data_IF_570186123573
#
_entry.id   IF_570186123573
#
_cell.length_a   1.000
_cell.length_b   1.000
_cell.length_c   1.000
_cell.angle_alpha   90.00
_cell.angle_beta   90.00
_cell.angle_gamma   90.00
#
_symmetry.space_group_name_H-M   'P 1'
#
loop_
_entity.id
_entity.type
_entity.pdbx_description
1 polymer ?
#
# COMPACT_ATOMS: atom_id res chain seq x y z
N UNK A 1 -4.35 15.18 10.25
CA UNK A 1 -2.48 15.33 10.35
C UNK A 1 -2.55 14.89 8.78
N UNK A 2 -1.35 14.39 8.07
CA UNK A 2 -1.37 13.98 6.50
C UNK A 2 -0.58 12.93 6.92
N UNK A 3 -1.02 11.96 5.30
CA UNK A 3 -0.74 10.67 5.09
C UNK A 3 -0.23 11.21 3.69
N UNK A 4 0.61 10.34 3.43
CA UNK A 4 1.58 9.62 1.89
C UNK A 4 0.99 8.43 2.09
N UNK A 5 0.27 7.92 0.57
CA UNK A 5 -0.09 6.68 0.25
C UNK A 5 0.77 5.97 -1.08
N UNK A 6 1.89 5.43 -0.69
CA UNK A 6 2.63 4.83 -2.09
C UNK A 6 1.51 3.57 -2.72
N UNK A 7 1.19 3.87 -4.13
CA UNK A 7 0.18 2.43 -4.23
C UNK A 7 -0.97 2.94 -4.06
N UNK A 8 -1.94 3.59 -5.21
CA UNK A 8 -3.09 3.28 -4.67
C UNK A 8 -4.15 2.72 -5.57
N UNK A 9 -3.86 1.44 -5.03
CA UNK A 9 -4.94 0.23 -6.02
C UNK A 9 -6.08 -0.23 -4.45
N UNK A 10 -6.39 -1.25 -4.97
CA UNK A 10 -7.80 -1.52 -4.06
C UNK A 10 -7.39 -1.44 -2.55
N UNK A 11 -6.27 -2.08 -2.20
CA UNK A 11 -6.40 -1.63 -0.70
C UNK A 11 -6.16 -0.62 -0.50
N UNK A 12 -4.76 0.11 -1.18
CA UNK A 12 -4.53 1.62 -0.81
C UNK A 12 -5.80 2.79 -0.71
N UNK A 13 -6.63 2.34 -1.64
CA UNK A 13 -7.61 3.06 -1.46
C UNK A 13 -8.52 2.85 -0.71
N UNK A 14 -8.78 1.77 0.27
CA UNK A 14 -9.59 0.99 0.95
C UNK A 14 -8.75 1.89 2.49
N UNK A 15 -7.59 2.09 2.88
CA UNK A 15 -6.53 2.69 3.65
C UNK A 15 -6.58 3.82 3.76
N UNK A 16 -6.83 4.34 2.47
CA UNK A 16 -6.97 5.98 2.63
C UNK A 16 -8.18 6.05 2.94
N UNK A 17 -9.96 5.76 2.49
CA UNK A 17 -10.71 5.88 3.03
C UNK A 17 -11.34 5.40 4.55
N UNK A 18 -10.02 4.76 5.49
CA UNK A 18 -10.41 4.51 6.70
C UNK A 18 -9.59 5.71 7.27
N UNK A 19 -8.34 6.12 7.09
CA UNK A 19 -7.67 7.27 7.42
C UNK A 19 -8.37 8.74 7.30
N UNK A 20 -9.33 8.64 6.58
CA UNK A 20 -10.28 10.08 6.01
C UNK A 20 -11.14 10.16 7.04
N UNK A 21 -11.59 8.43 7.62
CA UNK A 21 -12.37 8.60 8.51
C UNK A 21 -11.75 9.53 10.14
N UNK A 22 -10.58 9.43 10.04
CA UNK A 22 -9.85 9.53 11.49
C UNK A 22 -9.55 11.37 11.21
N UNK A 23 -10.02 12.20 9.96
CA UNK A 23 -9.65 13.93 9.45
C UNK A 23 -8.17 13.61 9.03
N UNK A 24 -7.55 12.22 8.48
CA UNK A 24 -6.51 12.57 7.89
C UNK A 24 -6.23 13.42 6.14
N UNK A 25 -5.72 14.52 6.28
CA UNK A 25 -5.20 14.73 5.13
C UNK A 25 -4.46 13.77 4.40
N UNK A 26 -5.34 13.30 3.16
CA UNK A 26 -4.27 12.00 2.14
C UNK A 26 -3.59 12.59 1.00
N UNK A 27 -2.48 12.31 0.89
CA UNK A 27 -2.23 12.51 -0.65
C UNK A 27 -1.78 11.16 -1.21
N UNK A 28 -1.33 10.79 -2.32
CA UNK A 28 -0.58 9.55 -3.04
C UNK A 28 0.19 9.42 -4.23
N UNK A 29 1.12 8.61 -4.23
CA UNK A 29 2.22 8.55 -5.39
C UNK A 29 1.59 7.01 -5.96
N UNK A 30 1.42 7.36 -7.35
CA UNK A 30 1.29 5.51 -8.50
C UNK A 30 2.08 5.71 -9.61
N UNK A 31 2.18 4.72 -10.34
CA UNK A 31 2.57 5.50 -11.42
C UNK A 31 1.40 6.17 -12.81
N UNK A 32 0.09 5.90 -12.64
CA UNK A 32 -1.08 7.10 -13.12
C UNK A 32 -1.60 7.39 -11.55
N UNK A 33 -1.78 8.66 -12.19
CA UNK A 33 -2.72 9.41 -11.52
C UNK A 33 -4.42 8.70 -11.77
N UNK A 34 -5.06 8.96 -11.08
CA UNK A 34 -6.34 7.95 -10.76
C UNK A 34 -7.42 9.09 -11.03
N UNK A 35 -8.32 9.16 -11.73
CA UNK A 35 -9.19 10.52 -12.40
C UNK A 35 -10.40 10.16 -11.22
N UNK A 36 -10.59 8.93 -10.63
CA UNK A 36 -12.14 8.72 -9.86
C UNK A 36 -11.77 9.00 -8.01
N UNK A 37 -10.57 9.57 -7.79
CA UNK A 37 -10.29 10.08 -6.76
C UNK A 37 -10.04 11.08 -6.12
N UNK A 38 -10.26 11.55 -4.97
CA UNK A 38 -10.17 13.70 -4.55
C UNK A 38 -9.33 13.56 -3.89
N UNK A 39 -8.34 12.27 -3.54
CA UNK A 39 -6.74 12.55 -3.02
C UNK A 39 -5.75 13.57 -4.22
N UNK A 40 -4.58 13.94 -3.07
CA UNK A 40 -4.03 14.91 -3.69
C UNK A 40 -2.97 13.70 -4.51
N UNK A 41 -2.60 13.52 -6.07
CA UNK A 41 -1.76 12.84 -6.58
C UNK A 41 -0.27 13.72 -6.55
N UNK A 42 0.82 12.72 -6.09
CA UNK A 42 1.68 13.33 -6.74
C UNK A 42 2.43 12.42 -7.62
N UNK A 43 3.38 13.14 -8.52
CA UNK A 43 4.28 11.90 -9.88
C UNK A 43 5.53 11.74 -8.90
N UNK A 44 5.86 12.34 -8.04
CA UNK A 44 6.94 12.45 -7.37
C UNK A 44 6.89 12.00 -5.65
N UNK A 45 7.69 10.36 -5.47
CA UNK A 45 7.54 10.45 -4.58
C UNK A 45 7.77 10.83 -3.12
N UNK A 46 8.84 11.65 -3.38
CA UNK A 46 10.28 12.84 -2.51
C UNK A 46 8.71 13.92 -2.41
N UNK A 47 7.96 14.05 -2.86
CA UNK A 47 7.00 15.21 -2.84
C UNK A 47 5.78 15.08 -1.59
N UNK A 48 5.70 13.55 -1.23
CA UNK A 48 4.77 12.66 -0.10
C UNK A 48 5.80 13.37 1.07
N UNK A 49 4.53 13.62 1.78
CA UNK A 49 5.28 14.25 3.05
C UNK A 49 4.22 13.61 4.14
N UNK A 50 4.60 13.41 5.26
CA UNK A 50 3.75 12.73 7.01
C UNK A 50 4.11 11.17 6.82
N UNK A 51 3.09 10.35 7.44
CA UNK A 51 2.88 9.47 7.68
C UNK A 51 3.10 8.58 5.90
N UNK A 52 4.00 7.63 5.71
CA UNK A 52 4.15 7.24 4.88
C UNK A 52 3.83 5.60 4.23
N UNK A 53 2.35 4.66 3.50
CA UNK A 53 2.14 3.52 3.98
C UNK A 53 2.19 2.96 2.43
N UNK A 54 2.81 1.91 2.20
CA UNK A 54 2.98 1.13 1.10
C UNK A 54 2.62 -0.20 1.20
N UNK A 55 1.39 -0.50 0.10
CA UNK A 55 0.47 -1.35 0.20
C UNK A 55 0.72 -2.09 -1.17
N UNK A 56 1.58 -1.77 -1.72
CA UNK A 56 2.39 -2.71 -3.24
C UNK A 56 3.14 -3.38 -3.09
N UNK A 57 3.00 -4.92 -3.56
CA UNK A 57 4.34 -5.07 -4.13
C UNK A 57 5.57 -4.74 -4.85
N UNK A 58 6.61 -4.66 -3.99
CA UNK A 58 7.59 -4.12 -4.50
C UNK A 58 8.20 -2.72 -4.89
N UNK A 59 7.29 -2.25 -4.29
CA UNK A 59 7.31 -0.43 -5.31
C UNK A 59 7.89 0.52 -4.06
N UNK A 60 8.04 0.17 -2.82
CA UNK A 60 8.74 1.20 -2.08
C UNK A 60 9.44 0.28 -0.85
N UNK A 61 8.87 -0.70 -0.29
CA UNK A 61 9.75 -1.96 0.39
C UNK A 61 8.79 -3.04 -0.03
N UNK A 62 9.95 -4.44 0.23
CA UNK A 62 9.40 -5.31 0.06
C UNK A 62 10.38 -6.52 0.76
N UNK A 63 10.19 -7.16 1.46
CA UNK A 63 10.76 -7.74 3.11
C UNK A 63 11.10 -8.63 3.24
N UNK A 64 11.86 -9.73 2.10
CA UNK A 64 12.51 -10.67 1.95
C UNK A 64 13.68 -10.41 1.11
N UNK A 65 14.71 -9.89 2.15
CA UNK A 65 16.08 -9.65 1.89
C UNK A 65 16.64 -8.83 0.82
N UNK A 66 17.43 -7.60 0.97
CA UNK A 66 18.35 -6.56 0.48
C UNK A 66 18.17 -6.63 -0.97
N UNK A 67 18.75 -5.42 -1.36
CA UNK A 67 19.08 -4.16 -1.12
C UNK A 67 18.78 -2.77 -1.59
N UNK A 68 17.26 -2.83 -1.75
CA UNK A 68 16.79 -1.52 -2.67
C UNK A 68 15.80 -0.96 -1.65
N UNK A 69 15.40 -0.97 -0.87
CA UNK A 69 15.11 -0.24 0.42
C UNK A 69 16.00 1.33 0.71
N UNK A 70 15.40 2.13 0.25
CA UNK A 70 16.38 3.26 -0.02
C UNK A 70 16.73 3.62 1.99
N UNK A 71 17.81 3.68 2.17
CA UNK A 71 18.28 4.13 3.30
C UNK A 71 17.74 4.59 3.85
N UNK A 72 17.97 6.14 3.59
CA UNK A 72 16.70 7.11 4.16
C UNK A 72 15.62 7.25 4.38
N UNK A 73 14.92 5.84 4.09
CA UNK A 73 13.43 5.71 5.33
C UNK A 73 13.89 4.96 6.07
N UNK A 74 14.86 4.46 6.34
CA UNK A 74 15.26 3.97 8.11
C UNK A 74 15.67 5.23 9.00
N UNK A 75 16.18 5.98 7.80
CA UNK A 75 16.43 7.21 9.18
C UNK A 75 15.54 8.73 9.44
N UNK A 76 13.94 8.11 9.02
CA UNK A 76 13.08 8.99 9.58
C UNK A 76 12.37 8.41 10.74
N UNK A 77 12.06 9.03 11.46
CA UNK A 77 11.02 9.15 12.23
C UNK A 77 9.60 9.01 12.59
N UNK A 78 9.24 9.28 11.07
CA UNK A 78 7.49 9.66 10.71
C UNK A 78 7.41 8.60 9.32
N UNK A 79 8.66 7.15 9.34
CA UNK A 79 8.32 6.28 8.16
C UNK A 79 7.54 4.75 9.28
N UNK A 80 6.92 4.04 8.72
CA UNK A 80 6.81 3.13 9.40
C UNK A 80 6.69 1.75 8.46
N UNK A 81 8.12 0.87 8.77
CA UNK A 81 7.97 -0.32 7.67
C UNK A 81 7.28 -1.39 8.37
N UNK A 82 6.49 -2.47 7.39
CA UNK A 82 5.82 -3.42 8.00
C UNK A 82 6.16 -4.61 7.19
N UNK A 83 6.49 -6.18 8.22
CA UNK A 83 6.52 -7.05 7.16
C UNK A 83 6.06 -8.17 6.01
N UNK A 84 5.70 -7.48 4.78
CA UNK A 84 4.92 -7.45 3.61
C UNK A 84 3.96 -8.62 3.89
N UNK A 85 3.08 -7.94 5.86
CA UNK A 85 2.21 -9.03 6.46
C UNK A 85 0.59 -8.52 5.67
N UNK A 86 0.27 -7.71 5.00
CA UNK A 86 -1.12 -7.34 4.82
C UNK A 86 -1.80 -8.42 3.96
N UNK A 87 -1.63 -9.67 4.01
CA UNK A 87 -2.10 -10.63 3.60
C UNK A 87 -2.44 -11.83 4.54
N UNK A 88 -1.58 -11.55 5.74
CA UNK A 88 -1.27 -12.58 6.69
C UNK A 88 -2.58 -12.88 7.88
N UNK A 89 -3.64 -12.95 7.39
CA UNK A 89 -4.59 -13.23 8.35
C UNK A 89 -5.42 -14.03 7.97
N UNK A 90 -6.38 -14.81 8.98
CA UNK A 90 -6.51 -16.17 8.69
C UNK A 90 -8.26 -15.95 7.50
N UNK A 91 -8.93 -15.06 7.27
CA UNK A 91 -9.96 -15.24 6.74
C UNK A 91 -9.10 -14.66 5.00
N UNK A 92 -8.09 -13.39 4.86
CA UNK A 92 -7.78 -13.61 3.24
C UNK A 92 -7.35 -14.77 2.90
N UNK A 93 -6.30 -15.62 4.10
CA UNK A 93 -5.20 -16.79 3.50
C UNK A 93 -6.77 -18.02 2.92
N UNK A 94 -8.04 -17.65 3.37
CA UNK A 94 -8.95 -18.61 3.35
C UNK A 94 -9.68 -18.17 2.05
N UNK A 95 -9.60 -17.38 1.43
CA UNK A 95 -10.28 -16.45 0.40
C UNK A 95 -9.44 -17.16 -0.45
N UNK A 96 -7.99 -16.84 -0.68
CA UNK A 96 -6.84 -16.84 -1.32
C UNK A 96 -6.68 -18.46 -1.74
N UNK A 97 -7.02 -19.26 -0.84
CA UNK A 97 -7.41 -20.48 -0.77
C UNK A 97 -8.38 -20.94 -1.62
N UNK A 98 -9.70 -20.59 -1.39
CA UNK A 98 -10.66 -21.18 -2.39
C UNK A 98 -10.55 -20.06 -3.64
N UNK A 99 -10.48 -19.23 -3.95
CA UNK A 99 -10.19 -18.87 -5.00
C UNK A 99 -9.24 -20.08 -6.15
N UNK A 100 -7.70 -20.39 -5.58
CA UNK A 100 -6.79 -21.40 -6.37
C UNK A 100 -7.26 -22.08 -6.74
N UNK A 101 -8.24 -23.03 -5.61
CA UNK A 101 -9.27 -24.09 -5.35
C UNK A 101 -10.12 -24.36 -6.63
N UNK A 102 -11.08 -23.19 -6.49
CA UNK A 102 -12.06 -23.27 -7.49
C UNK A 102 -11.66 -22.89 -9.14
N UNK A 103 -10.35 -22.27 -9.47
CA UNK A 103 -9.79 -21.79 -10.92
C UNK A 103 -9.32 -23.47 -11.24
N UNK A 104 -8.73 -24.83 -10.58
CA UNK A 104 -8.71 -25.58 -10.62
C UNK A 104 -9.45 -26.11 -10.88
N UNK A 105 -10.63 -26.29 -10.28
CA UNK A 105 -11.48 -26.83 -10.46
C UNK A 105 -12.51 -26.98 -11.65
N UNK A 106 -12.64 -25.60 -12.42
CA UNK A 106 -12.78 -25.02 -13.79
C UNK A 106 -12.28 -25.49 -14.70
N UNK A 107 -10.96 -25.92 -14.57
CA UNK A 107 -10.10 -26.27 -15.59
C UNK A 107 -10.64 -28.06 -15.78
N UNK A 108 -11.18 -28.57 -14.98
CA UNK A 108 -11.12 -30.06 -14.93
C UNK A 108 -12.72 -30.18 -15.68
#
# INVERSE_FOLDING_TARGET
KRVGIVGLGSIGFEVAKRLEAFGCAISYHSRNEKPYVSYVFYPDIHKLAGVIVNIARGAVVDEKELPWVPKELYELDNVVLSPHAGVFTEESFGDLFELVCGEFGSFL
#
